data_IF_844001983891
#
_entry.id   IF_844001983891
#
_cell.length_a   1.000
_cell.length_b   1.000
_cell.length_c   1.000
_cell.angle_alpha   90.00
_cell.angle_beta   90.00
_cell.angle_gamma   90.00
#
_symmetry.space_group_name_H-M   'P 1'
#
loop_
_entity.id
_entity.type
_entity.pdbx_description
1 polymer ?
#
# COMPACT_ATOMS: atom_id res chain seq x y z
N UNK A 1 -6.32 15.63 0.07
CA UNK A 1 -7.63 15.29 1.32
C UNK A 1 -6.77 14.81 2.27
N UNK A 2 -7.68 15.21 3.52
CA UNK A 2 -6.07 14.46 5.08
C UNK A 2 -7.44 13.98 5.53
N UNK A 3 -7.71 12.69 5.85
CA UNK A 3 -8.25 12.01 6.75
C UNK A 3 -7.87 11.27 8.49
N UNK A 4 -8.02 11.96 9.23
CA UNK A 4 -7.59 11.82 10.84
C UNK A 4 -8.76 11.19 11.59
N UNK A 5 -9.40 10.19 10.90
CA UNK A 5 -10.41 9.28 12.13
C UNK A 5 -9.95 7.84 12.05
N UNK A 6 -10.55 7.02 13.18
CA UNK A 6 -10.29 6.04 13.25
C UNK A 6 -11.32 5.05 12.67
N UNK A 7 -11.48 3.83 11.34
CA UNK A 7 -12.49 3.27 10.63
C UNK A 7 -13.00 3.84 9.66
N UNK A 8 -12.68 4.94 9.25
CA UNK A 8 -13.27 5.61 7.80
C UNK A 8 -12.19 5.05 6.58
N UNK A 9 -11.46 5.01 6.98
CA UNK A 9 -10.00 4.31 5.93
C UNK A 9 -10.81 3.58 4.49
N UNK A 10 -11.50 2.55 4.68
CA UNK A 10 -12.02 1.66 3.72
C UNK A 10 -13.13 2.02 2.92
N UNK A 11 -13.50 3.24 3.28
CA UNK A 11 -14.71 4.45 2.83
C UNK A 11 -13.89 4.92 1.49
N UNK A 12 -12.92 5.61 1.90
CA UNK A 12 -11.62 6.61 1.13
C UNK A 12 -11.26 5.72 0.10
N UNK A 13 -11.45 4.14 -0.05
CA UNK A 13 -10.43 3.96 -0.88
C UNK A 13 -10.97 3.78 -2.41
N UNK A 14 -11.84 3.82 -2.32
CA UNK A 14 -12.52 4.08 -3.67
C UNK A 14 -12.65 5.41 -4.48
N UNK A 15 -11.89 6.53 -4.32
CA UNK A 15 -11.59 7.81 -4.27
C UNK A 15 -10.14 7.87 -4.73
N UNK A 16 -9.66 7.14 -4.73
CA UNK A 16 -8.09 7.20 -4.97
C UNK A 16 -7.74 5.89 -6.28
N UNK A 17 -6.61 6.47 -7.33
CA UNK A 17 -6.22 5.35 -8.07
C UNK A 17 -4.79 4.58 -7.57
N UNK A 18 -4.20 5.54 -6.88
CA UNK A 18 -2.89 4.90 -6.48
C UNK A 18 -2.91 4.62 -4.83
N UNK A 19 -2.46 4.17 -4.10
CA UNK A 19 -2.31 3.74 -2.21
C UNK A 19 -0.63 3.36 -2.35
N UNK A 20 -0.44 4.47 -1.56
CA UNK A 20 1.20 3.89 -0.59
C UNK A 20 0.59 3.97 0.52
N UNK A 21 1.06 2.27 0.68
CA UNK A 21 0.92 1.61 1.55
C UNK A 21 1.80 1.71 3.13
N UNK A 22 1.37 2.34 4.01
CA UNK A 22 2.95 2.67 5.38
C UNK A 22 3.04 1.66 6.24
N UNK A 23 4.16 1.88 6.91
CA UNK A 23 4.87 0.71 8.00
C UNK A 23 5.49 -0.26 7.17
N UNK A 24 5.80 0.30 5.72
CA UNK A 24 7.30 -0.23 4.96
C UNK A 24 8.10 0.30 4.86
N UNK A 25 8.38 1.17 5.06
CA UNK A 25 9.93 2.42 4.73
C UNK A 25 10.67 1.98 6.04
N UNK A 26 9.67 1.71 7.02
CA UNK A 26 10.74 1.60 8.37
C UNK A 26 10.93 -0.03 8.73
N UNK A 27 10.80 0.13 10.12
CA UNK A 27 10.71 -1.74 10.81
C UNK A 27 9.96 -2.24 11.21
N UNK A 28 8.32 -2.03 10.73
CA UNK A 28 7.05 -2.28 11.34
C UNK A 28 6.49 -3.60 10.25
N UNK A 29 7.31 -3.69 9.53
CA UNK A 29 6.96 -4.94 8.29
C UNK A 29 5.21 -4.53 7.34
N UNK A 30 5.12 -3.83 7.12
CA UNK A 30 4.04 -3.59 6.39
C UNK A 30 2.45 -3.28 7.26
N UNK A 31 1.74 -2.70 6.44
CA UNK A 31 0.12 -2.45 6.49
C UNK A 31 -0.59 -2.91 5.67
N UNK A 32 -1.55 -3.46 5.81
CA UNK A 32 -3.07 -4.25 5.14
C UNK A 32 -3.07 -3.53 3.38
N UNK A 33 -2.57 -4.51 2.49
CA UNK A 33 -2.96 -3.93 1.29
C UNK A 33 -4.18 -4.90 0.27
N UNK A 34 -4.73 -5.09 0.91
CA UNK A 34 -5.87 -6.40 0.78
C UNK A 34 -7.40 -5.38 0.32
N UNK A 35 -7.10 -4.29 1.48
CA UNK A 35 -8.11 -3.14 1.19
C UNK A 35 -7.98 -2.40 -0.05
N UNK A 36 -7.13 -1.60 0.00
CA UNK A 36 -6.90 -0.58 -1.23
C UNK A 36 -7.19 -1.74 -2.63
N UNK A 37 -6.27 -3.10 -2.60
CA UNK A 37 -6.42 -3.57 -4.04
C UNK A 37 -7.43 -4.90 -4.68
N UNK A 38 -8.48 -4.60 -3.62
CA UNK A 38 -10.28 -4.70 -3.85
C UNK A 38 -10.68 -4.10 -4.14
N UNK A 39 -10.47 -2.83 -4.39
CA UNK A 39 -10.98 -1.56 -4.76
C UNK A 39 -10.47 -1.39 -6.31
N UNK A 40 -9.30 -1.57 -6.76
CA UNK A 40 -8.57 -1.86 -8.26
C UNK A 40 -7.55 -0.94 -7.92
N UNK A 41 -7.35 -0.52 -6.62
CA UNK A 41 -6.22 0.58 -6.83
C UNK A 41 -4.85 -0.16 -7.08
N UNK A 42 -3.99 0.80 -7.99
CA UNK A 42 -2.70 0.49 -7.60
C UNK A 42 -2.11 0.55 -6.71
N UNK A 43 -0.62 -0.23 -6.04
CA UNK A 43 -0.25 -0.23 -4.81
C UNK A 43 1.09 -0.31 -5.04
N UNK A 44 1.28 0.85 -4.07
CA UNK A 44 2.87 1.68 -3.47
C UNK A 44 3.21 0.78 -2.22
N UNK A 45 4.09 0.18 -2.14
CA UNK A 45 4.89 -0.29 -0.85
C UNK A 45 6.07 0.06 -0.43
N UNK A 46 6.63 0.34 0.79
CA UNK A 46 8.61 0.27 1.36
C UNK A 46 8.41 -1.62 1.10
N UNK A 47 10.43 -1.55 0.98
CA UNK A 47 10.68 -2.87 1.16
C UNK A 47 10.48 -3.55 2.32
N UNK A 48 9.95 -3.34 3.23
CA UNK A 48 10.04 -4.02 4.85
C UNK A 48 8.49 -4.58 4.85
N UNK A 49 8.23 -5.69 4.43
CA UNK A 49 6.75 -6.03 4.04
C UNK A 49 6.53 -7.71 4.28
N UNK A 50 7.68 -8.04 5.53
CA UNK A 50 7.15 -9.13 6.06
C UNK A 50 6.21 -9.93 6.75
N UNK A 51 5.30 -8.96 7.42
CA UNK A 51 4.25 -9.16 7.83
C UNK A 51 3.18 -9.60 6.94
N UNK A 52 3.15 -9.33 5.32
CA UNK A 52 2.45 -9.58 4.38
C UNK A 52 2.79 -10.31 3.15
N UNK A 53 4.13 -11.04 3.54
CA UNK A 53 4.92 -11.71 2.50
C UNK A 53 3.94 -12.07 1.31
N UNK A 54 3.06 -13.32 1.83
CA UNK A 54 2.19 -13.89 0.61
C UNK A 54 1.56 -12.88 0.04
N UNK A 55 1.11 -11.97 0.23
CA UNK A 55 0.05 -10.99 -0.05
C UNK A 55 1.00 -10.00 -1.26
N UNK A 56 2.57 -9.34 -1.10
CA UNK A 56 2.98 -8.81 -1.76
C UNK A 56 3.41 -9.85 -3.04
N UNK A 57 3.74 -11.15 -2.81
CA UNK A 57 4.08 -11.77 -3.75
C UNK A 57 2.55 -12.34 -4.70
N UNK A 58 1.52 -12.55 -4.51
CA UNK A 58 0.58 -11.86 -5.15
C UNK A 58 0.49 -10.84 -6.06
N UNK A 59 0.08 -10.03 -5.53
CA UNK A 59 0.28 -8.31 -5.70
C UNK A 59 1.39 -8.41 -7.61
N UNK A 60 3.03 -8.34 -7.04
CA UNK A 60 3.65 -9.00 -7.36
C UNK A 60 3.48 -9.82 -9.31
N UNK A 61 3.12 -10.78 -8.76
CA UNK A 61 2.71 -11.61 -9.65
C UNK A 61 1.67 -11.33 -10.93
N UNK A 62 0.82 -10.02 -10.26
CA UNK A 62 0.04 -9.83 -11.09
C UNK A 62 0.57 -8.60 -11.76
N UNK A 63 1.23 -7.57 -11.25
CA UNK A 63 1.41 -6.47 -11.90
C UNK A 63 1.41 -5.16 -11.40
N UNK A 64 0.55 -5.44 -9.96
CA UNK A 64 -0.11 -4.86 -9.41
C UNK A 64 0.17 -3.96 -8.09
N UNK A 65 1.42 -4.40 -7.89
CA UNK A 65 2.74 -3.33 -6.46
C UNK A 65 3.73 -2.71 -7.35
N UNK A 66 3.91 -1.88 -6.69
CA UNK A 66 5.60 -0.77 -6.64
C UNK A 66 6.10 -0.98 -5.78
N UNK A 67 7.59 -1.63 -5.60
CA UNK A 67 8.65 -0.97 -4.68
C UNK A 67 9.06 -0.06 -4.59
N UNK A 68 8.91 1.08 -3.27
CA UNK A 68 9.56 2.14 -3.77
C UNK A 68 10.57 2.07 -1.63
N UNK A 69 11.86 2.64 -2.52
CA UNK A 69 12.59 2.50 -1.35
C UNK A 69 13.02 4.01 -0.42
N UNK A 70 12.40 5.05 -0.28
CA UNK A 70 12.40 6.46 0.03
C UNK A 70 11.50 7.20 -0.31
N UNK A 71 11.11 8.31 0.15
CA UNK A 71 9.85 9.21 -0.31
C UNK A 71 10.07 9.74 -1.67
N UNK A 72 11.17 10.09 -2.15
CA UNK A 72 11.48 10.37 -3.15
C UNK A 72 11.26 9.88 -4.29
N UNK A 73 11.73 8.55 -4.16
CA UNK A 73 10.86 7.55 -5.56
C UNK A 73 9.67 7.43 -5.17
N UNK A 74 8.48 8.06 -4.69
CA UNK A 74 7.41 8.16 -4.92
C UNK A 74 6.36 8.85 -5.63
N UNK A 75 7.18 9.44 -6.05
CA UNK A 75 7.08 10.68 -6.93
C UNK A 75 7.64 10.08 -8.59
N UNK A 76 8.20 9.21 -8.65
CA UNK A 76 8.63 8.78 -10.22
C UNK A 76 7.71 8.06 -10.91
#
# INVERSE_FOLDING_TARGET
MLIDSIGELSAWWGTADIAFVGGSLGNRGGQNMIEPSAYGIAIAVGPNTWNFKDVVERLKAAEALSIVYDAASLTD
#
